data_IF_125287021717
#
_entry.id   IF_125287021717
#
_cell.length_a   1.000
_cell.length_b   1.000
_cell.length_c   1.000
_cell.angle_alpha   90.00
_cell.angle_beta   90.00
_cell.angle_gamma   90.00
#
_symmetry.space_group_name_H-M   'P 1'
#
loop_
_entity.id
_entity.type
_entity.pdbx_description
1 polymer ?
#
# COMPACT_ATOMS: atom_id res chain seq x y z
N UNK A 1 3.30 3.63 4.57
CA UNK A 1 1.95 3.70 4.14
C UNK A 1 1.05 4.71 5.12
N UNK A 2 0.42 5.61 4.51
CA UNK A 2 -0.61 6.27 5.61
C UNK A 2 -1.88 5.98 5.07
N UNK A 3 -2.67 5.42 5.82
CA UNK A 3 -4.31 5.24 6.06
C UNK A 3 -5.23 6.31 6.43
N UNK A 4 -6.26 6.74 5.78
CA UNK A 4 -7.02 7.81 5.70
C UNK A 4 -8.07 7.31 5.73
N UNK A 5 -8.89 8.29 6.35
CA UNK A 5 -10.75 8.15 6.31
C UNK A 5 -11.39 6.44 6.74
N UNK A 6 -10.93 6.30 7.50
CA UNK A 6 -11.14 4.90 8.44
C UNK A 6 -12.55 5.32 9.50
N UNK A 7 -13.22 4.43 10.02
CA UNK A 7 -13.97 4.92 11.17
C UNK A 7 -13.37 5.03 12.37
N UNK A 8 -11.82 4.96 12.75
CA UNK A 8 -10.77 5.82 13.80
C UNK A 8 -10.17 4.98 13.46
N UNK A 9 -8.99 5.64 14.05
CA UNK A 9 -7.48 5.31 13.83
C UNK A 9 -7.39 4.04 14.14
N UNK A 10 -8.14 2.98 15.41
CA UNK A 10 -7.65 1.76 15.33
C UNK A 10 -7.88 0.69 14.06
N UNK A 11 -8.77 1.07 13.84
CA UNK A 11 -9.18 0.81 12.39
C UNK A 11 -7.84 0.73 10.73
N UNK A 12 -7.78 1.98 10.98
CA UNK A 12 -6.31 2.18 9.99
C UNK A 12 -5.48 2.10 10.15
N UNK A 13 -4.87 1.97 11.51
CA UNK A 13 -3.21 1.36 11.91
C UNK A 13 -3.26 0.19 11.41
N UNK A 14 -4.23 -0.89 12.32
CA UNK A 14 -4.29 -2.31 11.52
C UNK A 14 -4.47 -2.40 9.91
N UNK A 15 -5.12 -1.72 9.18
CA UNK A 15 -5.11 -1.52 7.40
C UNK A 15 -3.70 -1.23 6.69
N UNK A 16 -3.25 -0.71 7.35
CA UNK A 16 -1.68 0.10 7.12
C UNK A 16 -0.82 -1.13 7.53
N UNK A 17 -1.19 -1.52 8.56
CA UNK A 17 -0.23 -2.83 9.11
C UNK A 17 -0.07 -3.96 8.18
N UNK A 18 -1.55 -4.56 7.91
CA UNK A 18 -1.77 -5.36 6.89
C UNK A 18 -1.30 -5.15 5.38
N UNK A 19 -1.42 -3.86 4.78
CA UNK A 19 -0.86 -3.66 3.33
C UNK A 19 0.75 -3.89 3.51
N UNK A 20 1.50 -2.82 4.44
CA UNK A 20 2.81 -3.16 4.40
C UNK A 20 3.59 -4.72 4.91
N UNK A 21 2.50 -5.26 5.45
CA UNK A 21 2.52 -6.97 5.97
C UNK A 21 2.02 -7.46 4.56
N UNK A 22 1.86 -7.25 3.71
CA UNK A 22 1.61 -7.95 2.16
C UNK A 22 2.70 -8.22 1.27
N UNK A 23 2.91 -9.59 1.43
CA UNK A 23 4.18 -10.13 0.48
C UNK A 23 3.70 -10.04 -0.98
N UNK A 24 2.37 -9.81 -1.45
CA UNK A 24 2.29 -9.27 -2.76
C UNK A 24 2.35 -7.67 -2.73
N UNK A 25 2.05 -7.29 -1.70
CA UNK A 25 2.44 -5.19 -1.97
C UNK A 25 3.97 -5.09 -1.61
N UNK A 26 4.58 -6.17 -0.93
CA UNK A 26 6.10 -6.10 -0.66
C UNK A 26 6.90 -6.23 -2.25
N UNK A 27 6.32 -7.18 -2.86
CA UNK A 27 7.23 -7.44 -3.84
C UNK A 27 7.05 -6.78 -5.38
N UNK A 28 5.62 -6.10 -5.54
CA UNK A 28 5.42 -5.29 -6.41
C UNK A 28 6.15 -3.87 -5.94
N UNK A 29 6.43 -3.91 -4.59
CA UNK A 29 7.32 -2.32 -4.50
C UNK A 29 9.17 -2.75 -4.77
N UNK A 30 9.01 -4.01 -4.79
CA UNK A 30 10.38 -4.67 -4.91
C UNK A 30 10.48 -4.25 -6.51
N UNK A 31 9.21 -4.69 -7.37
CA UNK A 31 9.70 -4.52 -8.99
C UNK A 31 9.60 -3.99 -9.45
N UNK A 32 8.74 -2.20 -8.55
CA UNK A 32 8.36 -1.28 -9.21
C UNK A 32 7.60 -1.13 -9.96
N UNK A 33 6.43 -2.51 -9.58
CA UNK A 33 5.58 -2.84 -10.47
C UNK A 33 4.09 -1.97 -9.86
N UNK A 34 3.52 -1.47 -10.91
CA UNK A 34 2.09 -0.18 -10.52
C UNK A 34 1.07 -1.17 -10.25
N UNK A 35 1.23 -2.05 -9.18
CA UNK A 35 0.03 -3.40 -9.05
C UNK A 35 -0.74 -3.00 -8.00
N UNK A 36 -1.22 -1.59 -8.44
CA UNK A 36 -2.23 -1.06 -6.61
C UNK A 36 -2.94 -1.84 -6.61
N UNK A 37 -3.62 -2.57 -7.26
CA UNK A 37 -4.53 -3.76 -6.98
C UNK A 37 -4.71 -4.64 -6.04
N UNK A 38 -3.38 -4.74 -5.28
CA UNK A 38 -2.76 -5.55 -4.99
C UNK A 38 -3.02 -4.80 -3.42
N UNK A 39 -2.80 -3.55 -2.97
CA UNK A 39 -3.31 -2.49 -1.96
C UNK A 39 -4.58 -2.47 -1.85
N UNK A 40 -5.45 -2.51 -2.97
CA UNK A 40 -6.99 -2.64 -2.52
C UNK A 40 -7.61 -3.83 -2.31
N UNK A 41 -7.03 -5.31 -2.45
CA UNK A 41 -7.09 -6.04 -2.49
C UNK A 41 -6.65 -6.58 -0.65
N UNK A 42 -5.66 -5.84 -0.47
CA UNK A 42 -5.51 -6.18 0.69
C UNK A 42 -6.06 -5.46 1.77
N UNK A 43 -6.76 -3.90 1.52
CA UNK A 43 -7.41 -2.78 2.06
C UNK A 43 -9.20 -4.08 2.15
N UNK A 44 -9.55 -4.64 1.52
CA UNK A 44 -10.84 -5.71 1.20
C UNK A 44 -10.71 -6.58 1.93
N UNK A 45 -9.73 -7.31 2.22
CA UNK A 45 -9.85 -8.44 2.82
C UNK A 45 -9.93 -8.38 4.69
N UNK A 46 -9.48 -6.86 4.89
CA UNK A 46 -9.57 -6.69 6.19
C UNK A 46 -10.23 -5.59 6.90
N UNK A 47 -10.48 -4.50 6.21
CA UNK A 47 -11.37 -4.04 6.53
C UNK A 47 -13.52 -4.56 6.67
N UNK A 48 -13.60 -4.51 7.99
CA UNK A 48 -14.65 -5.00 8.38
C UNK A 48 -16.25 -3.71 8.12
N UNK A 49 -15.50 -3.08 7.43
CA UNK A 49 -16.92 -1.84 7.00
C UNK A 49 -16.73 -1.93 5.66
N UNK A 50 -17.61 -1.20 5.32
CA UNK A 50 -18.12 -0.58 3.74
C UNK A 50 -17.02 0.33 3.32
N UNK A 51 -16.37 -0.37 2.31
CA UNK A 51 -15.48 0.88 2.03
C UNK A 51 -15.77 0.76 -0.05
N UNK A 52 -16.19 1.31 -0.13
CA UNK A 52 -16.88 1.68 -1.32
C UNK A 52 -16.34 2.95 -1.80
N UNK A 53 -15.74 3.87 -1.32
CA UNK A 53 -14.81 4.90 -1.71
C UNK A 53 -13.57 5.42 -1.56
N UNK A 54 -12.81 4.87 -2.28
CA UNK A 54 -11.26 4.38 -1.95
C UNK A 54 -10.61 5.78 -2.74
N UNK A 55 -9.65 6.45 -2.41
CA UNK A 55 -8.57 7.47 -3.34
C UNK A 55 -7.04 6.54 -2.79
N UNK A 56 -6.40 6.10 -3.80
CA UNK A 56 -4.99 5.68 -3.56
C UNK A 56 -3.83 6.61 -4.22
N UNK A 57 -3.06 7.06 -3.57
CA UNK A 57 -1.66 7.72 -4.21
C UNK A 57 -0.76 7.38 -4.23
N UNK A 58 0.27 7.12 -4.75
CA UNK A 58 1.36 6.69 -5.03
C UNK A 58 2.32 7.73 -5.05
N UNK A 59 3.26 7.56 -4.29
CA UNK A 59 4.27 9.15 -3.87
C UNK A 59 3.73 10.44 -4.17
N UNK A 60 3.94 11.01 -5.54
CA UNK A 60 3.13 12.52 -5.93
C UNK A 60 2.18 11.94 -6.70
N UNK A 61 1.69 11.31 -7.00
CA UNK A 61 0.62 10.72 -8.07
C UNK A 61 -0.77 9.80 -7.61
N UNK A 62 -1.78 10.54 -8.16
CA UNK A 62 -2.85 10.14 -7.89
C UNK A 62 -3.04 8.66 -9.02
N UNK A 63 -3.47 7.78 -8.69
CA UNK A 63 -4.02 6.54 -9.09
C UNK A 63 -5.15 5.95 -8.82
N UNK A 64 -6.02 6.10 -8.31
CA UNK A 64 -7.03 5.91 -7.79
C UNK A 64 -7.98 7.06 -7.18
N UNK A 65 -9.21 7.55 -7.85
CA UNK A 65 -10.31 7.93 -7.50
C UNK A 65 -11.32 7.84 -7.00
N UNK A 66 -12.00 7.84 -5.88
CA UNK A 66 -13.81 7.24 -5.80
C UNK A 66 -13.62 5.97 -6.24
N UNK A 67 -12.37 5.26 -5.80
CA UNK A 67 -12.77 3.48 -6.76
C UNK A 67 -12.54 3.49 -7.91
N UNK A 68 -12.48 4.24 -9.00
CA UNK A 68 -12.10 4.51 -9.81
C UNK A 68 -10.78 4.88 -10.88
N UNK A 69 -10.05 4.20 -11.57
CA UNK A 69 -8.62 4.50 -11.94
C UNK A 69 -8.71 5.92 -12.90
N UNK A 70 -7.50 6.84 -12.40
CA UNK A 70 -7.51 7.81 -13.05
C UNK A 70 -6.01 7.78 -14.13
N UNK A 71 -5.93 8.73 -15.12
CA UNK A 71 -5.01 8.52 -15.83
C UNK A 71 -3.97 9.08 -14.91
N UNK A 72 -2.18 8.62 -14.81
CA UNK A 72 -1.40 9.02 -14.17
C UNK A 72 -0.03 8.91 -15.50
N UNK A 73 0.56 9.20 -15.06
CA UNK A 73 2.11 8.56 -16.02
C UNK A 73 2.79 7.83 -15.00
N UNK A 74 2.47 6.57 -15.95
CA UNK A 74 3.25 5.12 -15.46
C UNK A 74 4.57 4.74 -15.79
N UNK A 75 5.27 5.66 -16.87
CA UNK A 75 6.63 5.74 -16.60
C UNK A 75 7.95 6.34 -15.49
N UNK A 76 6.84 7.98 -15.16
CA UNK A 76 7.21 8.86 -14.38
C UNK A 76 7.37 8.18 -13.16
N UNK A 77 5.59 7.84 -12.79
CA UNK A 77 5.50 6.61 -11.47
C UNK A 77 6.57 5.68 -11.19
N UNK A 78 6.45 4.67 -12.15
CA UNK A 78 7.78 3.72 -12.43
C UNK A 78 8.85 3.84 -11.65
N UNK A 79 9.41 5.13 -12.24
CA UNK A 79 11.36 5.81 -11.65
C UNK A 79 10.64 6.24 -10.36
N UNK A 80 9.53 6.94 -9.81
CA UNK A 80 9.68 6.95 -8.49
C UNK A 80 9.62 6.04 -7.38
N UNK A 81 8.77 5.03 -7.68
CA UNK A 81 8.98 3.71 -6.69
C UNK A 81 10.04 3.06 -7.18
N UNK A 82 11.72 3.46 -7.75
CA UNK A 82 12.67 2.83 -7.20
C UNK A 82 13.45 3.76 -6.66
N UNK A 83 13.11 4.83 -5.64
CA UNK A 83 13.66 5.96 -4.81
C UNK A 83 13.58 5.05 -3.71
N UNK A 84 14.49 5.20 -2.79
CA UNK A 84 14.57 4.49 -1.25
C UNK A 84 13.38 4.34 -0.55
N UNK A 85 12.65 5.70 -0.73
CA UNK A 85 11.28 5.60 0.32
C UNK A 85 10.33 5.79 -0.57
N UNK A 86 9.80 5.26 0.02
CA UNK A 86 8.26 5.50 -1.24
C UNK A 86 7.24 5.67 0.02
N UNK A 87 6.21 6.73 -0.60
CA UNK A 87 5.38 6.83 0.55
C UNK A 87 4.02 6.14 -0.42
N UNK A 88 3.32 6.06 0.23
CA UNK A 88 1.75 5.44 -0.24
C UNK A 88 0.56 5.82 0.61
N UNK A 89 -0.39 6.06 0.25
CA UNK A 89 -1.49 6.79 0.89
C UNK A 89 -2.80 6.23 0.32
N UNK A 90 -3.62 5.93 1.60
CA UNK A 90 -4.99 5.26 1.00
C UNK A 90 -5.83 6.22 1.71
N UNK A 91 -7.01 7.08 1.21
CA UNK A 91 -8.23 7.56 1.76
C UNK A 91 -9.05 6.56 1.71
N UNK A 92 -9.85 5.85 2.72
CA UNK A 92 -11.31 5.24 2.55
C UNK A 92 -12.48 5.82 2.85
N UNK A 93 -12.40 7.38 2.63
CA UNK A 93 -13.58 8.09 3.13
C UNK A 93 -14.98 7.74 3.82
N UNK A 94 -14.48 6.73 4.93
CA UNK A 94 -15.88 6.03 5.64
C UNK A 94 -15.70 6.74 7.09
N UNK A 95 -14.90 7.64 7.30
CA UNK A 95 -14.77 8.36 8.92
C UNK A 95 -13.67 9.18 8.93
N UNK A 96 -13.11 9.28 10.15
CA UNK A 96 -11.81 10.29 10.45
C UNK A 96 -10.66 10.05 10.84
N UNK A 97 -10.79 8.11 10.91
CA UNK A 97 -9.44 7.73 11.31
C UNK A 97 -8.20 7.99 10.63
N UNK A 98 -7.19 7.72 11.28
CA UNK A 98 -5.40 8.06 10.72
C UNK A 98 -5.07 7.16 11.56
N UNK A 99 -3.81 6.11 10.39
CA UNK A 99 -3.24 5.41 10.71
C UNK A 99 -1.97 5.45 9.81
N UNK A 100 -0.56 5.09 10.16
CA UNK A 100 0.57 5.08 9.65
C UNK A 100 0.76 3.69 10.23
N UNK A 101 1.71 3.21 8.71
CA UNK A 101 2.55 1.86 9.31
C UNK A 101 3.97 1.92 8.45
N UNK A 102 5.01 1.01 8.66
CA UNK A 102 6.56 1.11 7.95
C UNK A 102 6.70 -0.10 7.73
N UNK A 103 7.04 -0.63 6.39
CA UNK A 103 7.28 -1.74 5.93
C UNK A 103 8.78 -1.63 5.25
N UNK A 104 8.89 -2.65 4.59
CA UNK A 104 10.21 -2.65 3.84
C UNK A 104 9.93 -3.12 2.27
N UNK A 105 10.35 -3.41 1.67
CA UNK A 105 9.46 -4.38 0.36
C UNK A 105 10.14 -6.06 0.92
N UNK A 106 10.08 -7.01 -0.67
CA UNK A 106 10.57 -8.16 -0.01
C UNK A 106 11.58 -8.68 -1.54
N UNK A 107 12.83 -8.88 -1.31
CA UNK A 107 13.94 -9.06 -1.73
C UNK A 107 14.37 -10.53 -2.31
N UNK A 108 14.77 -11.10 -3.31
CA UNK A 108 15.17 -12.35 -3.22
C UNK A 108 16.66 -12.22 -2.31
N UNK A 109 17.39 -11.48 -1.75
CA UNK A 109 18.34 -11.50 -0.55
C UNK A 109 17.53 -11.42 0.56
N UNK A 110 16.56 -11.20 0.79
CA UNK A 110 16.10 -11.23 1.96
C UNK A 110 15.35 -13.37 2.10
N UNK A 111 15.45 -14.01 1.26
CA UNK A 111 14.94 -15.17 0.78
C UNK A 111 16.24 -15.67 1.16
N UNK A 112 17.04 -15.40 0.31
CA UNK A 112 18.67 -15.89 0.62
C UNK A 112 19.42 -16.16 1.97
N UNK A 113 19.17 -15.12 2.29
CA UNK A 113 19.28 -15.20 3.90
C UNK A 113 19.02 -15.72 4.94
N UNK A 114 17.65 -15.52 4.84
CA UNK A 114 16.79 -16.37 5.87
C UNK A 114 16.58 -18.17 4.94
N UNK A 115 16.93 -18.44 4.26
CA UNK A 115 16.92 -19.93 3.60
C UNK A 115 18.21 -20.77 4.03
N UNK A 116 19.33 -19.83 4.18
CA UNK A 116 20.48 -20.49 3.78
C UNK A 116 21.32 -20.22 5.31
N UNK A 117 20.79 -19.53 6.08
CA UNK A 117 21.56 -19.32 7.60
C UNK A 117 20.37 -19.98 8.78
N UNK A 118 20.47 -20.60 9.28
CA UNK A 118 19.92 -21.88 10.63
C UNK A 118 20.18 -20.11 11.60
N UNK A 119 18.56 -19.55 11.99
CA UNK A 119 18.91 -18.57 12.61
C UNK A 119 18.48 -19.50 14.38
#
# INVERSE_FOLDING_TARGET
>A
MTVKGAPNDLAARFIAKKIVGSSLVKTAIFGADLNWGRIISSIGQVANFEVSDIELKLQDELVLYHSTPVDFDAAFLSEKLKEDKIEIIADLNAGSGLGQAWGCDLTYKYVEINALYTS
#
